data_IF_039406820431
#
_entry.id   IF_039406820431
#
_cell.length_a   1.000
_cell.length_b   1.000
_cell.length_c   1.000
_cell.angle_alpha   90.00
_cell.angle_beta   90.00
_cell.angle_gamma   90.00
#
_symmetry.space_group_name_H-M   'P 1'
#
loop_
_entity.id
_entity.type
_entity.pdbx_description
1 polymer ?
#
# COMPACT_ATOMS: atom_id res chain seq x y z
N UNK A 1 -21.64 -31.09 38.50
CA UNK A 1 -21.84 -29.91 37.84
C UNK A 1 -21.07 -30.08 36.91
N UNK A 2 -20.72 -30.52 35.28
CA UNK A 2 -19.45 -29.76 34.84
C UNK A 2 -19.86 -28.94 33.66
N UNK A 3 -18.84 -28.11 33.92
CA UNK A 3 -18.77 -26.80 32.69
C UNK A 3 -18.27 -27.21 31.42
N UNK A 4 -19.02 -27.56 30.59
CA UNK A 4 -18.33 -27.40 29.34
C UNK A 4 -17.64 -26.29 28.61
N UNK A 5 -16.10 -25.96 28.82
CA UNK A 5 -15.16 -24.85 28.24
C UNK A 5 -15.52 -25.38 26.71
N UNK A 6 -16.14 -24.50 25.34
CA UNK A 6 -16.35 -24.79 24.23
C UNK A 6 -15.35 -24.17 23.59
N UNK A 7 -13.93 -24.40 23.66
CA UNK A 7 -13.03 -23.60 22.82
C UNK A 7 -13.40 -23.71 21.37
N UNK A 8 -13.81 -22.98 20.91
CA UNK A 8 -14.24 -22.73 19.06
C UNK A 8 -12.84 -22.40 18.22
N UNK A 9 -12.34 -23.17 18.02
CA UNK A 9 -11.12 -23.09 17.26
C UNK A 9 -11.49 -22.91 15.95
N UNK A 10 -11.07 -21.39 15.61
CA UNK A 10 -10.92 -20.82 14.24
C UNK A 10 -9.81 -21.75 13.18
N UNK A 11 -10.59 -22.61 12.50
CA UNK A 11 -9.83 -23.42 11.59
C UNK A 11 -9.92 -23.13 10.28
N UNK A 12 -8.82 -21.30 10.24
CA UNK A 12 -8.26 -20.88 9.30
C UNK A 12 -8.09 -22.46 8.33
N UNK A 13 -8.72 -22.75 7.42
CA UNK A 13 -8.41 -23.36 6.22
C UNK A 13 -7.74 -22.76 5.20
N UNK A 14 -5.88 -22.63 5.81
CA UNK A 14 -5.17 -22.17 4.49
C UNK A 14 -4.90 -23.83 3.38
N UNK A 15 -6.00 -23.55 2.35
CA UNK A 15 -6.03 -24.37 1.94
C UNK A 15 -5.01 -23.64 0.49
N UNK A 16 -3.28 -24.41 0.70
CA UNK A 16 -2.31 -24.23 -0.08
C UNK A 16 -3.23 -23.69 -1.98
N UNK A 17 -2.72 -22.01 -2.56
CA UNK A 17 -3.51 -22.00 -3.67
C UNK A 17 -2.45 -23.34 -4.42
N UNK A 18 -2.99 -24.02 -5.79
CA UNK A 18 -1.96 -24.52 -7.09
C UNK A 18 -1.88 -23.20 -7.21
N UNK A 19 -0.77 -23.36 -7.58
CA UNK A 19 0.55 -22.64 -8.30
C UNK A 19 -0.23 -21.77 -9.60
N UNK A 20 -0.89 -21.47 -9.62
CA UNK A 20 -1.63 -20.53 -10.89
C UNK A 20 -1.43 -19.09 -10.38
N UNK A 21 -0.49 -18.82 -11.33
CA UNK A 21 0.00 -17.32 -11.81
C UNK A 21 -1.04 -16.33 -11.22
N UNK A 22 -1.57 -15.95 -10.74
CA UNK A 22 -2.84 -14.79 -10.48
C UNK A 22 -2.89 -13.43 -11.53
N UNK A 23 -3.73 -12.96 -11.87
CA UNK A 23 -4.13 -12.04 -13.28
C UNK A 23 -3.02 -10.98 -12.79
N UNK A 24 -2.64 -10.18 -11.38
CA UNK A 24 -2.36 -9.40 -11.18
C UNK A 24 -0.93 -9.77 -10.72
N UNK A 25 -0.45 -10.59 -10.61
CA UNK A 25 0.89 -11.49 -9.92
C UNK A 25 2.22 -10.18 -10.83
N UNK A 26 3.12 -9.97 -10.52
CA UNK A 26 4.33 -9.50 -10.72
C UNK A 26 5.21 -10.28 -11.93
N UNK A 27 5.34 -9.49 -12.82
CA UNK A 27 6.49 -10.31 -13.71
C UNK A 27 7.85 -9.32 -13.79
N UNK A 28 8.52 -8.91 -12.93
CA UNK A 28 9.69 -8.06 -13.02
C UNK A 28 10.35 -7.55 -14.24
N UNK A 29 10.47 -9.23 -14.91
CA UNK A 29 11.39 -9.29 -16.16
C UNK A 29 10.79 -8.48 -17.30
N UNK A 30 9.39 -8.04 -17.53
CA UNK A 30 8.46 -7.28 -18.19
C UNK A 30 9.28 -5.67 -17.91
N UNK A 31 9.29 -5.39 -17.12
CA UNK A 31 10.25 -3.78 -17.17
C UNK A 31 11.57 -3.97 -18.03
N UNK A 32 12.28 -4.92 -18.38
CA UNK A 32 13.56 -4.99 -19.67
C UNK A 32 14.49 -4.58 -18.94
N UNK A 33 15.86 -5.39 -19.37
CA UNK A 33 17.03 -5.89 -18.91
C UNK A 33 17.77 -4.68 -18.28
N UNK A 34 18.05 -4.13 -16.87
CA UNK A 34 18.71 -3.42 -16.91
C UNK A 34 20.19 -3.33 -17.40
N UNK A 35 20.57 -4.40 -17.38
CA UNK A 35 22.09 -3.91 -18.24
C UNK A 35 22.16 -3.69 -19.53
N UNK A 36 21.21 -4.20 -20.83
CA UNK A 36 20.75 -3.53 -21.86
C UNK A 36 19.87 -2.81 -22.12
N UNK A 37 19.78 -1.73 -21.38
CA UNK A 37 18.87 -0.62 -21.07
C UNK A 37 18.64 0.06 -20.10
N UNK A 38 19.27 1.45 -19.99
CA UNK A 38 19.08 2.53 -19.32
C UNK A 38 17.93 2.68 -18.72
N UNK A 39 17.01 2.98 -19.44
CA UNK A 39 15.17 3.04 -19.22
C UNK A 39 14.88 1.85 -18.07
N UNK A 40 15.24 0.99 -18.13
CA UNK A 40 15.09 -0.11 -17.52
C UNK A 40 14.66 -0.25 -15.84
N UNK A 41 16.02 0.38 -15.27
CA UNK A 41 15.89 1.18 -14.08
C UNK A 41 14.67 2.36 -14.00
N UNK A 42 14.54 3.30 -14.40
CA UNK A 42 13.58 4.02 -14.38
C UNK A 42 12.48 3.37 -14.51
N UNK A 43 12.04 2.43 -15.25
CA UNK A 43 10.50 1.39 -15.09
C UNK A 43 10.32 1.36 -13.70
N UNK A 44 11.23 0.37 -13.16
CA UNK A 44 11.76 -0.16 -12.18
C UNK A 44 11.24 0.70 -10.83
N UNK A 45 11.94 2.47 -11.33
CA UNK A 45 11.99 2.73 -10.15
C UNK A 45 10.20 3.68 -10.19
N UNK A 46 9.65 3.94 -11.55
CA UNK A 46 8.36 4.25 -11.67
C UNK A 46 7.66 3.66 -11.45
N UNK A 47 7.16 1.91 -11.71
CA UNK A 47 6.58 0.98 -11.53
C UNK A 47 6.88 0.87 -9.25
N UNK A 48 7.82 0.58 -9.12
CA UNK A 48 8.16 0.58 -7.68
C UNK A 48 7.42 1.66 -6.43
N UNK A 49 7.44 2.75 -7.34
CA UNK A 49 7.11 4.00 -6.35
C UNK A 49 5.35 3.72 -6.57
N UNK A 50 4.76 3.13 -7.95
CA UNK A 50 3.12 3.36 -7.92
C UNK A 50 2.79 2.21 -7.30
N UNK A 51 3.33 1.08 -7.59
CA UNK A 51 2.74 0.30 -6.36
C UNK A 51 3.19 0.01 -4.49
N UNK A 52 3.88 0.68 -4.11
CA UNK A 52 3.54 1.25 -3.33
C UNK A 52 2.60 2.40 -2.72
N UNK A 53 2.32 3.03 -3.58
CA UNK A 53 1.43 3.94 -3.58
C UNK A 53 0.02 3.49 -3.60
N UNK A 54 0.03 2.39 -4.16
CA UNK A 54 -1.58 1.47 -4.12
C UNK A 54 -1.59 0.84 -2.88
N UNK A 55 -0.40 0.24 -2.66
CA UNK A 55 -0.74 -1.20 -1.26
C UNK A 55 -0.59 -0.02 0.20
N UNK A 56 0.22 1.37 -0.05
CA UNK A 56 0.19 1.64 1.61
C UNK A 56 -0.89 2.21 2.16
N UNK A 57 -0.99 1.59 3.27
CA UNK A 57 -2.27 2.12 3.80
C UNK A 57 -2.52 3.61 4.11
N UNK A 58 -3.99 3.73 3.74
CA UNK A 58 -4.48 5.20 4.18
C UNK A 58 -4.87 5.46 5.40
N UNK A 59 -4.91 6.59 5.96
CA UNK A 59 -5.52 6.59 7.58
C UNK A 59 -6.92 6.25 7.62
N UNK A 60 -7.84 6.49 7.45
CA UNK A 60 -9.54 5.76 6.96
C UNK A 60 -9.93 5.85 8.82
N UNK A 61 -9.61 7.34 9.29
CA UNK A 61 -9.90 7.46 10.55
C UNK A 61 -9.26 8.78 10.80
N UNK A 62 -10.70 9.59 11.94
CA UNK A 62 -10.32 10.84 12.64
C UNK A 62 -9.31 10.95 13.45
N UNK A 63 -8.52 12.51 13.00
CA UNK A 63 -7.75 12.12 14.27
C UNK A 63 -7.84 12.18 15.63
N UNK A 64 -8.62 10.77 16.39
CA UNK A 64 -9.05 11.19 17.31
C UNK A 64 -8.32 9.91 18.08
N UNK A 65 -8.42 9.41 19.36
CA UNK A 65 -7.87 7.92 20.12
C UNK A 65 -8.99 7.63 20.22
N UNK A 66 -8.30 5.90 20.35
CA UNK A 66 -9.55 5.11 20.79
C UNK A 66 -9.71 5.42 22.70
N UNK A 67 -9.13 5.66 23.11
CA UNK A 67 -8.71 5.77 24.55
C UNK A 67 -7.83 4.52 25.24
N UNK A 68 -7.46 5.12 26.70
CA UNK A 68 -6.76 3.76 27.03
C UNK A 68 -7.63 2.06 26.91
N UNK A 69 -8.53 2.13 26.89
CA UNK A 69 -9.81 0.37 27.22
C UNK A 69 -9.74 0.37 25.46
N UNK A 70 -10.14 1.19 24.38
CA UNK A 70 -10.59 1.37 23.40
C UNK A 70 -10.02 0.17 22.57
N UNK A 71 -10.31 -0.61 21.37
CA UNK A 71 -10.15 -1.62 20.34
C UNK A 71 -11.35 -1.00 19.01
N UNK A 72 -10.61 -1.21 18.20
CA UNK A 72 -11.13 -1.38 17.19
C UNK A 72 -10.77 -2.29 16.16
N UNK A 73 -12.20 -2.86 14.97
CA UNK A 73 -11.34 -3.87 13.76
C UNK A 73 -12.10 -3.53 12.78
N UNK A 74 -11.74 -3.30 11.65
CA UNK A 74 -12.67 -2.55 10.61
C UNK A 74 -12.09 -3.52 9.65
N UNK A 75 -13.10 -3.50 8.25
CA UNK A 75 -12.67 -3.99 7.27
C UNK A 75 -12.72 -2.90 6.26
N UNK A 76 -12.21 -2.75 5.47
CA UNK A 76 -11.53 -1.55 4.65
C UNK A 76 -11.85 -2.14 2.95
N UNK A 77 -12.09 -1.60 2.49
CA UNK A 77 -11.81 -1.61 0.89
C UNK A 77 -11.41 -0.20 0.02
N UNK A 78 -10.39 -0.37 -0.41
CA UNK A 78 -9.80 0.59 -1.54
C UNK A 78 -9.87 0.32 -2.83
N UNK A 79 -10.75 1.14 -3.67
CA UNK A 79 -10.38 1.07 -4.99
C UNK A 79 -9.60 2.40 -5.78
N UNK A 80 -8.13 1.33 -6.05
CA UNK A 80 -7.29 2.35 -6.44
C UNK A 80 -7.22 2.31 -8.12
N UNK A 81 -7.10 3.74 -8.54
CA UNK A 81 -7.25 4.37 -9.83
C UNK A 81 -5.43 4.11 -10.68
N UNK A 82 -5.01 2.90 -11.53
CA UNK A 82 -3.70 3.02 -12.00
C UNK A 82 -3.28 3.88 -13.04
N UNK A 83 -2.16 4.84 -13.35
CA UNK A 83 -2.07 5.82 -14.20
C UNK A 83 -1.77 5.07 -15.61
N UNK A 84 -2.18 5.27 -16.57
CA UNK A 84 -2.17 4.67 -17.65
C UNK A 84 -0.62 4.75 -18.57
N UNK A 85 -0.03 5.61 -17.79
CA UNK A 85 1.35 6.02 -18.32
C UNK A 85 2.77 4.92 -17.85
N UNK A 86 2.07 4.63 -16.49
CA UNK A 86 3.24 4.22 -16.05
C UNK A 86 3.34 2.15 -15.95
N UNK A 87 3.60 1.73 -16.82
CA UNK A 87 3.80 0.26 -16.86
C UNK A 87 4.10 -0.55 -15.48
N UNK A 88 2.75 -1.38 -15.55
CA UNK A 88 2.97 -2.23 -14.25
C UNK A 88 3.01 -3.64 -14.75
N UNK A 89 3.75 -4.39 -14.31
CA UNK A 89 4.54 -6.01 -15.14
C UNK A 89 3.73 -6.54 -14.23
N UNK A 90 2.17 -7.07 -15.11
CA UNK A 90 1.76 -8.01 -14.39
C UNK A 90 1.57 -9.05 -15.77
N UNK A 91 1.26 -9.98 -15.04
CA UNK A 91 0.29 -11.67 -15.71
C UNK A 91 0.25 -11.64 -17.19
N UNK A 92 -0.97 -11.03 -17.06
CA UNK A 92 -2.12 -10.37 -17.69
C UNK A 92 -1.91 -8.53 -17.61
N UNK A 93 -2.51 -8.43 -18.85
CA UNK A 93 -3.03 -7.21 -19.46
C UNK A 93 -3.02 -6.20 -18.32
N UNK A 94 -2.57 -4.99 -17.96
CA UNK A 94 -2.78 -4.47 -16.86
C UNK A 94 -4.21 -3.88 -16.98
N UNK A 95 -4.49 -3.58 -15.39
CA UNK A 95 -6.03 -3.00 -15.71
C UNK A 95 -5.99 -1.64 -15.31
N UNK A 96 -6.98 -0.67 -15.46
CA UNK A 96 -7.22 0.62 -15.33
C UNK A 96 -7.85 1.03 -13.60
N UNK A 97 -8.30 0.10 -13.21
CA UNK A 97 -8.86 0.05 -11.22
C UNK A 97 -8.43 -1.27 -10.75
N UNK A 98 -7.79 -1.28 -9.36
CA UNK A 98 -7.58 -2.40 -8.81
C UNK A 98 -7.87 -1.94 -7.50
N UNK A 99 -8.34 -3.39 -6.82
CA UNK A 99 -9.64 -3.14 -5.77
C UNK A 99 -8.17 -3.86 -4.46
N UNK A 100 -8.08 -3.37 -2.95
CA UNK A 100 -7.29 -3.68 -2.15
C UNK A 100 -8.26 -3.98 -1.09
N UNK A 101 -8.98 -4.60 -0.99
CA UNK A 101 -9.55 -5.22 0.69
C UNK A 101 -8.46 -5.49 1.98
N UNK A 102 -8.98 -4.84 2.55
CA UNK A 102 -7.97 -5.19 4.21
C UNK A 102 -8.75 -5.18 5.22
N UNK A 103 -8.06 -5.62 6.60
CA UNK A 103 -8.57 -5.76 7.37
C UNK A 103 -7.77 -4.84 8.62
N UNK A 104 -7.86 -4.21 9.06
CA UNK A 104 -7.43 -3.40 10.00
C UNK A 104 -7.57 -3.08 11.71
N UNK A 105 -6.63 -3.45 12.25
CA UNK A 105 -6.99 -3.42 14.17
C UNK A 105 -6.39 -2.35 14.92
N UNK A 106 -6.75 -1.77 16.11
CA UNK A 106 -6.55 -0.93 16.46
C UNK A 106 -6.50 -1.04 18.12
N UNK A 107 -5.35 -0.79 18.94
CA UNK A 107 -5.28 -0.81 20.18
C UNK A 107 -5.31 0.52 21.06
N UNK A 108 -6.31 1.45 21.52
CA UNK A 108 -5.86 2.77 22.10
C UNK A 108 -5.39 2.20 23.36
N UNK A 109 -4.40 3.29 23.69
CA UNK A 109 -3.43 2.84 24.99
C UNK A 109 -3.04 4.25 25.97
N UNK A 110 -2.83 4.55 27.07
CA UNK A 110 -2.71 5.59 27.03
C UNK A 110 -1.84 6.59 27.34
N UNK A 111 -2.09 8.22 27.18
CA UNK A 111 -1.55 9.77 26.68
C UNK A 111 -2.03 9.51 25.05
N UNK A 112 -3.08 8.90 24.65
CA UNK A 112 -3.47 9.45 23.43
C UNK A 112 -3.33 8.61 22.42
N UNK A 113 -2.46 7.52 22.47
CA UNK A 113 -2.06 6.78 21.38
C UNK A 113 -2.57 5.43 21.07
N UNK A 114 -2.64 5.04 19.71
CA UNK A 114 -3.47 4.19 19.13
C UNK A 114 -2.03 3.31 18.73
N UNK A 115 -1.98 1.76 19.00
CA UNK A 115 -1.63 1.08 18.39
C UNK A 115 -1.82 0.18 17.15
N UNK A 116 -1.94 0.15 15.52
CA UNK A 116 -2.48 -0.45 14.90
C UNK A 116 -1.85 -1.19 13.92
N UNK A 117 -2.39 -2.48 13.24
CA UNK A 117 -1.87 -3.21 12.79
C UNK A 117 -2.75 -3.66 11.21
N UNK A 118 -2.32 -3.70 10.04
CA UNK A 118 -3.44 -3.71 8.80
C UNK A 118 -2.57 -4.75 7.77
N UNK A 119 -3.77 -5.26 7.33
CA UNK A 119 -3.58 -6.78 6.42
C UNK A 119 -4.22 -6.08 5.06
N UNK A 120 -3.59 -6.19 3.85
CA UNK A 120 -4.36 -5.45 2.60
C UNK A 120 -3.76 -6.65 1.49
N UNK A 121 -4.86 -6.76 0.40
CA UNK A 121 -4.53 -7.86 -0.27
C UNK A 121 -4.67 -7.31 -1.65
N UNK A 122 -4.08 -7.38 -2.81
CA UNK A 122 -4.51 -6.86 -4.06
C UNK A 122 -5.12 -7.81 -4.42
N UNK A 123 -6.58 -7.26 -5.33
CA UNK A 123 -7.23 -8.35 -6.08
C UNK A 123 -6.75 -9.48 -7.05
N UNK A 124 -7.23 -10.50 -7.10
CA UNK A 124 -6.67 -11.47 -8.40
C UNK A 124 -5.13 -11.05 -8.51
N UNK A 125 -4.09 -11.63 -7.01
CA UNK A 125 -3.11 -11.30 -6.76
C UNK A 125 -2.92 -12.05 -5.59
N UNK A 126 -1.49 -12.94 -5.69
CA UNK A 126 -1.26 -13.16 -4.61
C UNK A 126 -0.55 -12.50 -3.64
N UNK A 127 -0.29 -11.20 -3.93
CA UNK A 127 0.26 -10.09 -3.14
C UNK A 127 -0.42 -9.58 -1.91
N UNK A 128 0.16 -9.43 -1.28
CA UNK A 128 -0.80 -9.08 0.62
C UNK A 128 0.49 -8.02 0.99
N UNK A 129 0.05 -6.94 1.83
CA UNK A 129 0.53 -5.61 2.27
C UNK A 129 0.37 -5.71 3.92
N UNK A 130 1.47 -6.16 4.40
CA UNK A 130 1.51 -5.98 6.23
C UNK A 130 1.82 -4.61 6.59
N UNK A 131 1.33 -3.57 7.46
CA UNK A 131 1.62 -2.89 7.76
C UNK A 131 1.46 -2.42 9.51
N UNK A 132 2.35 -1.95 9.77
CA UNK A 132 2.28 -1.76 11.38
C UNK A 132 1.87 0.00 11.38
N UNK A 133 1.28 0.70 12.88
CA UNK A 133 1.29 1.81 12.82
C UNK A 133 1.11 2.63 14.41
N UNK A 134 1.74 3.43 14.69
CA UNK A 134 1.21 4.64 15.75
C UNK A 134 1.06 5.33 15.43
N UNK A 135 -0.44 5.88 16.36
CA UNK A 135 -1.12 7.27 16.34
C UNK A 135 -0.61 7.58 17.39
N UNK A 136 -0.88 9.05 17.44
CA UNK A 136 -0.88 10.18 18.62
C UNK A 136 -1.38 11.15 18.39
N UNK A 137 -2.80 11.24 19.06
CA UNK A 137 -3.92 12.23 18.87
C UNK A 137 -3.50 13.22 20.11
N UNK A 138 -2.52 14.61 19.06
CA UNK A 138 -1.92 15.75 20.00
C UNK A 138 -2.75 16.87 20.36
N UNK A 139 -3.88 16.71 19.59
CA UNK A 139 -4.88 17.47 20.71
C UNK A 139 -6.57 16.99 20.31
N UNK A 140 -6.89 16.57 21.25
CA UNK A 140 -8.01 15.25 21.22
C UNK A 140 -9.12 15.97 22.00
N UNK A 141 -9.63 17.76 22.01
CA UNK A 141 -11.22 18.47 22.87
C UNK A 141 -9.95 19.26 23.70
N UNK A 142 -8.77 18.81 23.81
CA UNK A 142 -8.20 19.87 24.87
C UNK A 142 -8.11 21.44 24.59
N UNK A 143 -8.75 21.70 23.60
CA UNK A 143 -8.97 23.24 23.45
C UNK A 143 -10.32 23.11 22.01
N UNK A 144 -11.11 23.31 23.04
CA UNK A 144 -12.17 23.31 22.51
C UNK A 144 -12.56 24.03 20.88
N UNK A 145 -11.95 24.87 20.75
CA UNK A 145 -12.13 25.91 19.24
C UNK A 145 -11.06 25.49 18.47
N UNK A 146 -10.40 24.66 19.01
CA UNK A 146 -8.97 24.51 17.86
C UNK A 146 -9.77 22.70 17.20
N UNK A 147 -9.25 22.24 16.15
CA UNK A 147 -9.54 20.56 15.54
C UNK A 147 -8.76 19.77 16.26
N UNK A 148 -9.35 18.52 16.16
CA UNK A 148 -8.19 17.49 16.75
C UNK A 148 -7.24 17.41 15.59
N UNK A 149 -6.27 16.89 16.33
CA UNK A 149 -5.22 16.99 15.65
C UNK A 149 -4.31 15.62 16.00
N UNK A 150 -4.02 14.98 14.89
CA UNK A 150 -2.82 13.39 14.85
C UNK A 150 -2.24 13.75 14.20
N UNK A 151 -1.04 12.75 15.09
CA UNK A 151 0.15 12.29 13.75
C UNK A 151 0.60 10.81 13.91
N UNK A 152 0.85 10.32 12.61
CA UNK A 152 0.64 8.58 12.77
C UNK A 152 2.04 8.30 11.96
N UNK A 153 2.25 7.38 12.44
CA UNK A 153 4.09 7.01 11.47
C UNK A 153 3.62 5.30 11.20
N UNK A 154 3.72 5.09 10.17
CA UNK A 154 3.42 3.60 9.49
C UNK A 154 4.51 2.96 9.01
N UNK A 155 4.56 1.87 8.64
CA UNK A 155 5.42 1.07 8.21
C UNK A 155 4.52 0.03 7.23
N UNK A 156 4.85 -0.15 6.29
CA UNK A 156 3.98 -1.25 4.94
C UNK A 156 5.10 -2.00 4.34
N UNK A 157 5.14 -3.20 5.08
CA UNK A 157 6.33 -4.16 3.98
C UNK A 157 5.08 -5.23 3.27
N UNK A 158 5.45 -4.78 1.63
CA UNK A 158 5.08 -6.14 0.84
C UNK A 158 5.12 -7.17 1.04
N UNK A 159 4.70 -8.44 1.13
CA UNK A 159 5.06 -9.90 0.81
C UNK A 159 4.35 -10.60 -0.04
N UNK A 160 4.58 -11.90 -0.06
CA UNK A 160 4.64 -12.77 -0.88
C UNK A 160 4.24 -12.35 -2.58
N UNK A 161 5.51 -11.80 -2.79
CA UNK A 161 6.22 -11.17 -4.31
C UNK A 161 7.15 -11.91 -4.88
N UNK A 162 6.89 -12.03 -6.27
CA UNK A 162 8.28 -12.68 -6.60
C UNK A 162 9.20 -11.96 -7.31
N UNK A 163 10.69 -11.61 -6.59
CA UNK A 163 12.14 -11.12 -6.94
C UNK A 163 11.39 -9.54 -6.88
N UNK A 164 10.65 -9.41 -5.75
CA UNK A 164 10.45 -7.48 -5.52
C UNK A 164 10.47 -7.92 -4.05
N UNK A 165 11.22 -6.48 -3.42
CA UNK A 165 11.10 -6.67 -1.65
C UNK A 165 10.85 -5.10 -1.60
N UNK A 166 9.50 -4.78 -1.15
CA UNK A 166 8.99 -3.51 -0.74
C UNK A 166 8.77 -3.03 0.11
N UNK A 167 9.32 -1.96 1.02
CA UNK A 167 9.13 -1.32 2.16
C UNK A 167 8.76 -0.02 2.17
N UNK A 168 7.71 0.22 2.46
CA UNK A 168 7.31 1.64 2.72
C UNK A 168 6.83 2.71 4.24
N UNK A 169 7.71 3.76 4.86
CA UNK A 169 7.57 4.39 5.73
C UNK A 169 7.45 5.55 5.66
N UNK A 170 5.78 6.10 6.35
CA UNK A 170 5.56 6.83 6.42
C UNK A 170 5.26 8.08 7.66
N UNK A 171 5.43 9.25 7.41
CA UNK A 171 4.94 10.07 8.74
C UNK A 171 3.76 10.46 8.02
N UNK A 172 2.22 10.87 8.62
CA UNK A 172 0.73 11.16 8.58
C UNK A 172 1.13 12.35 9.39
N UNK A 173 0.32 12.92 9.00
CA UNK A 173 -0.66 14.54 9.87
C UNK A 173 -1.89 14.73 9.47
N UNK A 174 -2.81 14.65 10.14
CA UNK A 174 -4.54 14.67 10.13
C UNK A 174 -5.10 15.64 11.58
N UNK A 175 -6.00 16.37 10.09
CA UNK A 175 -6.84 17.46 11.29
C UNK A 175 -8.56 16.94 10.93
N UNK A 176 -9.24 16.98 12.20
CA UNK A 176 -10.62 16.39 11.59
C UNK A 176 -11.30 17.46 13.30
N UNK A 177 -12.80 17.43 12.87
CA UNK A 177 -13.78 17.92 13.84
C UNK A 177 -14.72 17.27 14.06
N UNK A 178 -15.62 16.23 15.05
CA UNK A 178 -16.26 15.35 15.85
C UNK A 178 -17.52 16.37 15.76
N UNK A 179 -18.60 16.54 15.36
CA UNK A 179 -19.95 17.08 15.17
C UNK A 179 -20.77 15.46 15.76
N UNK A 180 -20.98 16.05 16.99
CA UNK A 180 -22.37 15.40 17.26
C UNK A 180 -23.99 15.59 16.73
N UNK A 181 -24.44 14.88 16.24
CA UNK A 181 -25.70 14.37 15.99
C UNK A 181 -26.81 13.93 16.82
N UNK A 182 -27.81 14.56 17.74
CA UNK A 182 -29.07 13.95 17.79
C UNK A 182 -28.65 13.43 19.20
N UNK A 183 -27.57 13.22 19.63
CA UNK A 183 -26.80 12.76 20.94
C UNK A 183 -25.97 10.84 21.02
N UNK A 184 -26.44 10.29 19.72
CA UNK A 184 -26.20 9.24 19.39
C UNK A 184 -25.76 8.83 18.60
N UNK A 185 -25.34 10.01 17.61
CA UNK A 185 -24.35 9.56 16.71
C UNK A 185 -23.52 10.79 16.68
N UNK A 186 -22.06 10.58 15.99
CA UNK A 186 -21.15 11.69 15.48
C UNK A 186 -21.13 11.43 14.16
N UNK A 187 -20.46 12.84 13.06
CA UNK A 187 -19.87 12.83 11.94
C UNK A 187 -18.93 13.27 11.67
N UNK A 188 -17.09 12.84 11.76
CA UNK A 188 -15.99 13.66 12.07
C UNK A 188 -15.87 13.57 10.65
N UNK A 189 -15.66 14.52 9.65
CA UNK A 189 -15.12 15.05 8.80
C UNK A 189 -13.11 15.39 9.17
N UNK A 190 -12.60 14.84 8.44
CA UNK A 190 -11.47 14.96 8.19
C UNK A 190 -10.41 15.18 7.09
N UNK A 191 -9.25 14.99 7.32
CA UNK A 191 -8.33 15.56 6.11
C UNK A 191 -6.88 15.44 6.65
N UNK A 192 -6.16 15.40 5.82
CA UNK A 192 -4.43 15.26 6.17
C UNK A 192 -3.66 15.20 4.93
N UNK A 193 -2.17 14.98 5.32
CA UNK A 193 -1.25 14.59 4.21
C UNK A 193 -0.27 13.68 4.77
N UNK A 194 0.26 12.51 4.29
CA UNK A 194 0.47 11.44 4.66
C UNK A 194 2.02 11.41 3.55
N UNK A 195 3.66 11.52 4.07
CA UNK A 195 4.71 11.47 3.32
C UNK A 195 5.05 10.11 3.70
N UNK A 196 5.61 9.30 2.67
CA UNK A 196 5.98 7.94 2.54
C UNK A 196 6.86 7.60 1.92
N UNK A 197 8.24 7.39 2.42
CA UNK A 197 9.29 6.88 1.71
C UNK A 197 9.36 5.21 1.32
N UNK A 198 9.88 5.47 -0.21
CA UNK A 198 9.92 3.84 -0.76
C UNK A 198 11.17 3.29 -0.86
N UNK A 199 11.35 2.17 -0.08
CA UNK A 199 12.45 1.39 -0.32
C UNK A 199 12.03 0.30 -1.09
N UNK A 200 12.91 0.30 -2.05
CA UNK A 200 12.62 -1.63 -2.92
C UNK A 200 13.75 -1.80 -3.52
N UNK A 201 14.17 -3.47 -3.61
CA UNK A 201 14.99 -3.74 -4.45
C UNK A 201 14.39 -5.43 -5.30
N UNK A 202 14.94 -5.53 -6.21
CA UNK A 202 14.42 -6.73 -6.87
C UNK A 202 15.72 -7.74 -6.52
N UNK A 203 15.18 -8.89 -6.75
CA UNK A 203 16.41 -9.94 -6.59
C UNK A 203 16.96 -10.31 -7.94
N UNK A 204 18.19 -11.10 -8.38
CA UNK A 204 18.62 -11.16 -9.40
C UNK A 204 17.18 -12.08 -10.49
N UNK A 205 17.42 -11.72 -11.63
CA UNK A 205 16.38 -11.98 -12.41
C UNK A 205 16.80 -12.42 -13.66
N UNK A 206 16.76 -13.93 -14.33
CA UNK A 206 16.73 -13.56 -15.34
C UNK A 206 15.95 -13.26 -16.95
N UNK A 207 16.37 -12.66 -17.52
CA UNK A 207 15.59 -11.30 -19.01
C UNK A 207 15.82 -12.75 -20.25
N UNK A 208 15.55 -13.69 -19.99
CA UNK A 208 15.37 -14.95 -20.64
C UNK A 208 16.88 -15.59 -21.43
N UNK A 209 16.33 -16.33 -21.99
CA UNK A 209 17.49 -17.67 -22.71
C UNK A 209 18.05 -16.81 -24.11
N UNK A 210 19.08 -16.27 -24.21
CA UNK A 210 19.71 -16.32 -25.51
C UNK A 210 19.74 -17.15 -26.17
N UNK A 211 19.02 -17.73 -27.33
CA UNK A 211 18.90 -18.86 -27.81
C UNK A 211 20.38 -18.55 -28.86
N UNK A 212 21.32 -19.12 -28.22
CA UNK A 212 23.21 -18.82 -29.47
C UNK A 212 22.73 -20.40 -29.71
N UNK A 213 23.74 -20.45 -30.86
CA UNK A 213 23.96 -21.55 -31.33
C UNK A 213 24.78 -22.33 -30.39
N UNK A 214 24.24 -23.40 -30.03
CA UNK A 214 25.18 -24.07 -29.24
C UNK A 214 26.27 -25.07 -29.44
N UNK A 215 26.37 -24.62 -30.69
CA UNK A 215 27.79 -25.28 -31.66
C UNK A 215 28.83 -24.85 -31.74
N UNK A 216 28.83 -23.02 -31.20
CA UNK A 216 29.49 -22.19 -30.84
C UNK A 216 30.52 -22.21 -29.30
N UNK A 217 31.72 -22.33 -29.40
CA UNK A 217 32.19 -22.90 -28.32
C UNK A 217 32.55 -21.43 -27.07
N UNK A 218 32.18 -20.06 -27.85
CA UNK A 218 32.36 -19.07 -27.41
C UNK A 218 31.10 -18.81 -26.68
N UNK A 219 29.90 -19.41 -26.88
CA UNK A 219 28.78 -19.03 -26.98
C UNK A 219 28.61 -19.63 -25.75
N UNK A 220 29.30 -20.26 -25.06
CA UNK A 220 28.63 -21.40 -23.84
C UNK A 220 28.27 -21.44 -22.70
N UNK A 221 28.39 -20.32 -22.22
CA UNK A 221 27.43 -19.44 -21.19
C UNK A 221 26.50 -18.45 -21.29
N UNK A 222 26.02 -18.37 -22.07
CA UNK A 222 24.82 -17.52 -22.34
C UNK A 222 24.03 -16.84 -21.08
N UNK A 223 23.99 -18.18 -20.17
CA UNK A 223 22.97 -18.19 -19.46
C UNK A 223 23.25 -16.57 -17.82
N UNK A 224 24.70 -16.50 -17.84
CA UNK A 224 25.20 -15.51 -17.05
C UNK A 224 25.02 -13.63 -17.55
N UNK A 225 25.10 -13.95 -19.00
CA UNK A 225 25.06 -12.24 -19.39
C UNK A 225 23.69 -11.79 -19.39
N UNK A 226 22.73 -12.50 -19.01
CA UNK A 226 21.16 -12.27 -19.14
C UNK A 226 20.86 -12.05 -17.86
N UNK A 227 21.99 -12.39 -16.70
CA UNK A 227 21.46 -11.98 -15.03
C UNK A 227 21.58 -10.80 -14.74
N UNK A 228 20.00 -9.86 -14.05
CA UNK A 228 20.68 -8.91 -13.73
C UNK A 228 19.68 -8.56 -12.26
N UNK A 229 20.02 -7.20 -11.91
CA UNK A 229 19.12 -6.66 -10.85
C UNK A 229 18.81 -5.51 -10.86
N UNK A 230 17.55 -4.94 -10.87
CA UNK A 230 17.69 -3.80 -10.87
C UNK A 230 18.37 -2.67 -9.49
N UNK A 231 18.46 -1.00 -9.89
CA UNK A 231 18.54 -0.27 -9.14
C UNK A 231 18.06 -0.08 -7.67
N UNK A 232 18.48 -0.36 -6.82
CA UNK A 232 17.48 -0.08 -5.30
C UNK A 232 17.34 0.70 -5.38
N UNK A 233 15.70 0.94 -4.83
CA UNK A 233 15.45 2.46 -3.99
C UNK A 233 15.94 2.70 -2.75
N UNK A 234 16.21 3.70 -2.01
CA UNK A 234 16.17 4.50 -0.82
C UNK A 234 14.95 4.75 -0.37
N UNK A 235 14.36 4.67 0.81
CA UNK A 235 13.32 5.38 1.13
C UNK A 235 13.74 7.08 1.17
N UNK A 236 14.43 7.77 1.31
CA UNK A 236 14.69 8.37 1.94
C UNK A 236 14.86 9.28 0.73
N UNK A 237 15.59 9.24 -0.32
CA UNK A 237 15.67 9.52 -1.30
C UNK A 237 14.28 9.55 -2.28
N UNK A 238 13.51 8.76 -2.32
CA UNK A 238 12.23 8.20 -3.00
C UNK A 238 11.09 8.41 -1.94
N UNK A 239 10.53 10.06 -1.94
CA UNK A 239 9.00 10.16 -1.45
C UNK A 239 8.21 10.10 -2.59
N UNK A 240 6.95 9.61 -1.77
CA UNK A 240 5.48 10.00 -2.17
C UNK A 240 4.83 10.39 -1.21
N UNK A 241 3.80 11.64 -1.93
CA UNK A 241 3.30 12.44 -0.76
C UNK A 241 1.40 12.07 -1.15
N UNK A 242 0.73 11.94 0.14
CA UNK A 242 -0.94 11.36 -0.23
C UNK A 242 -1.15 12.50 0.47
N UNK A 243 -2.72 12.95 0.06
CA UNK A 243 -3.27 14.37 0.27
C UNK A 243 -4.86 13.70 0.63
N UNK A 244 -5.27 13.65 1.47
CA UNK A 244 -6.63 12.70 1.58
C UNK A 244 -7.62 13.99 2.63
N UNK A 245 -8.89 13.39 1.91
CA UNK A 245 -9.98 13.67 2.59
C UNK A 245 -11.46 12.52 3.09
N UNK A 246 -11.69 12.80 4.08
CA UNK A 246 -12.64 12.01 4.42
C UNK A 246 -13.84 12.00 5.26
N UNK A 247 -14.93 11.11 5.70
CA UNK A 247 -15.79 11.32 6.95
C UNK A 247 -15.58 9.96 7.63
N UNK A 248 -16.35 9.84 8.64
CA UNK A 248 -16.49 9.18 9.93
C UNK A 248 -17.65 9.27 10.07
N UNK A 249 -18.63 8.33 9.88
CA UNK A 249 -20.00 8.44 11.12
C UNK A 249 -19.73 7.43 11.88
N UNK A 250 -20.25 7.35 13.06
CA UNK A 250 -20.44 6.27 14.60
C UNK A 250 -21.70 6.41 14.79
N UNK A 251 -22.29 5.32 15.40
CA UNK A 251 -23.80 4.99 15.82
C UNK A 251 -23.64 3.76 16.72
N UNK A 252 -23.64 4.27 17.82
CA UNK A 252 -23.17 3.25 19.02
C UNK A 252 -21.70 2.60 18.96
N UNK A 253 -21.48 1.47 18.59
CA UNK A 253 -20.18 0.34 18.73
C UNK A 253 -20.07 0.35 16.77
N UNK A 254 -21.21 0.40 15.98
CA UNK A 254 -20.81 0.95 14.51
C UNK A 254 -20.20 1.74 13.97
N UNK A 255 -19.03 1.79 13.08
CA UNK A 255 -18.42 2.97 12.51
C UNK A 255 -18.54 2.46 11.29
N UNK A 256 -19.40 3.97 10.19
CA UNK A 256 -18.65 3.49 8.76
C UNK A 256 -17.92 5.16 8.28
N UNK A 257 -16.95 4.83 7.49
CA UNK A 257 -15.92 5.56 6.69
C UNK A 257 -15.96 5.94 5.50
N UNK A 258 -15.65 6.99 4.99
CA UNK A 258 -15.21 7.24 3.48
C UNK A 258 -14.29 8.31 3.42
N UNK A 259 -13.21 7.91 2.62
CA UNK A 259 -11.98 8.93 2.57
C UNK A 259 -11.51 8.50 0.74
N UNK A 260 -11.28 9.78 0.19
CA UNK A 260 -10.74 10.03 -1.30
C UNK A 260 -9.29 10.28 -1.05
N UNK A 261 -8.30 10.20 -1.49
CA UNK A 261 -6.75 10.07 -1.37
C UNK A 261 -6.38 10.80 -2.92
N UNK A 262 -5.34 11.46 -2.99
CA UNK A 262 -4.54 11.69 -4.34
C UNK A 262 -2.88 11.23 -3.73
N UNK A 263 -2.25 10.21 -4.27
CA UNK A 263 -0.79 9.85 -4.16
C UNK A 263 -0.22 10.38 -4.91
N UNK A 264 0.83 11.77 -4.67
CA UNK A 264 1.69 11.86 -5.89
C UNK A 264 2.89 10.96 -5.78
N UNK A 265 3.30 10.40 -6.52
CA UNK A 265 4.41 9.55 -6.65
C UNK A 265 6.02 9.95 -7.57
N UNK A 266 6.11 11.55 -7.26
CA UNK A 266 7.22 12.06 -7.40
C UNK A 266 7.80 12.11 -8.97
N UNK A 267 9.24 11.73 -9.49
CA UNK A 267 9.91 12.29 -10.79
C UNK A 267 10.68 10.52 -10.79
N UNK A 268 10.86 10.92 -12.32
CA UNK A 268 11.74 9.77 -12.58
C UNK A 268 12.92 10.76 -13.94
N UNK A 269 14.36 10.10 -14.12
CA UNK A 269 15.07 10.85 -14.71
C UNK A 269 14.74 10.73 -16.25
N UNK A 270 14.30 9.18 -16.54
CA UNK A 270 14.31 8.22 -17.86
C UNK A 270 13.49 7.19 -17.63
N UNK A 271 12.31 6.91 -18.33
CA UNK A 271 11.93 5.70 -18.06
C UNK A 271 10.48 5.56 -19.50
N UNK A 272 10.47 4.63 -19.78
CA UNK A 272 9.33 4.04 -20.89
C UNK A 272 8.14 4.53 -20.74
N UNK A 273 7.48 5.14 -21.50
CA UNK A 273 5.94 5.81 -21.72
C UNK A 273 5.38 4.55 -22.00
N UNK A 274 3.82 4.04 -21.04
CA UNK A 274 3.70 2.96 -21.31
C UNK A 274 2.27 3.15 -22.50
N UNK A 275 2.14 4.61 -22.49
CA UNK A 275 1.40 5.27 -23.54
C UNK A 275 1.52 5.46 -25.26
N UNK A 276 3.10 6.05 -25.48
CA UNK A 276 3.49 6.31 -26.05
C UNK A 276 4.67 5.82 -27.16
N UNK A 277 5.01 4.33 -26.21
CA UNK A 277 6.27 4.00 -26.35
C UNK A 277 7.47 4.56 -26.59
N UNK A 278 7.84 5.55 -25.74
CA UNK A 278 9.34 6.20 -26.09
C UNK A 278 9.68 6.73 -24.75
N UNK A 279 10.75 6.84 -24.99
CA UNK A 279 11.40 7.86 -23.63
C UNK A 279 10.84 9.00 -23.14
N UNK A 280 10.48 8.82 -21.88
CA UNK A 280 9.75 9.97 -21.02
C UNK A 280 10.52 10.35 -19.80
N UNK A 281 10.53 11.46 -19.19
CA UNK A 281 11.13 11.99 -17.47
C UNK A 281 9.80 12.45 -17.50
N UNK A 282 10.14 13.07 -15.85
CA UNK A 282 9.75 13.80 -15.12
C UNK A 282 8.73 13.33 -14.47
N UNK A 283 7.31 14.18 -13.97
CA UNK A 283 6.41 13.80 -12.82
C UNK A 283 5.37 12.87 -13.39
N UNK A 284 5.81 11.74 -12.08
CA UNK A 284 4.93 10.65 -12.27
C UNK A 284 3.52 10.81 -12.19
N UNK A 285 2.78 10.17 -13.06
CA UNK A 285 0.96 10.75 -12.89
C UNK A 285 0.66 10.11 -11.46
N UNK A 286 -0.32 10.79 -10.53
CA UNK A 286 -0.91 10.87 -9.78
C UNK A 286 -1.86 9.55 -9.50
N UNK A 287 -2.17 8.53 -8.46
CA UNK A 287 -2.86 7.96 -8.08
C UNK A 287 -3.73 8.47 -7.07
N UNK A 288 -4.99 8.05 -7.79
CA UNK A 288 -6.41 8.45 -7.02
C UNK A 288 -6.96 7.10 -6.19
N UNK A 289 -7.18 7.20 -4.80
CA UNK A 289 -7.65 6.05 -4.42
C UNK A 289 -8.63 6.84 -3.85
N UNK A 290 -10.49 5.40 -3.87
CA UNK A 290 -11.71 5.99 -3.10
C UNK A 290 -11.73 4.81 -2.03
N UNK A 291 -11.55 5.06 -0.57
CA UNK A 291 -11.86 4.25 0.33
C UNK A 291 -12.96 4.36 1.45
N UNK A 292 -13.11 2.69 1.48
CA UNK A 292 -14.19 2.84 2.67
C UNK A 292 -13.77 1.55 3.44
N UNK A 293 -14.38 2.21 4.60
CA UNK A 293 -14.53 1.16 6.09
C UNK A 293 -15.56 1.24 6.33
N UNK A 294 -15.74 -0.44 7.36
CA UNK A 294 -17.10 -0.63 7.94
C UNK A 294 -16.60 -1.36 9.09
N UNK A 295 -16.84 -0.48 10.20
CA UNK A 295 -15.90 -1.56 11.73
C UNK A 295 -16.87 -1.17 12.93
N UNK A 296 -16.05 -1.55 13.97
CA UNK A 296 -16.74 -1.95 15.20
C UNK A 296 -15.54 -1.33 16.17
N UNK A 297 -16.22 -0.12 16.77
CA UNK A 297 -15.15 0.12 17.89
C UNK A 297 -15.84 0.28 20.02
N UNK A 298 -15.11 -0.53 20.42
CA UNK A 298 -15.28 -0.78 21.88
C UNK A 298 -14.23 -0.18 22.92
#
# INVERSE_FOLDING_TARGET
MRTFSRWMALAVLVGGPAAYADRNDLVLSQLGNPKASALANGDFKAFSRTIAAVMTSTSLTPPKSLGHAGFAVNAELGVVGLPSDVYIPTERAQTSTVLVPSIHVRKGLPFSIDLGARVGWLDRSSMFAATGEIRWAVNEGFIAWLPDIALRLHATQLLNTRNLHLTATGLDASVGKQFPLGGMVTITPYGGIDMTGVSSRSDVISFGEVQGDLSDPEQKNPSFQNLAAYKPLKGWSNFNSRFYAGGRFIGGALQIGAEVSLATVGTVDARTSNTTRGETSGVLPAVLAFNATLGLDF
#
